data_IF_910321741998
#
_entry.id   IF_910321741998
#
_cell.length_a   1.000
_cell.length_b   1.000
_cell.length_c   1.000
_cell.angle_alpha   90.00
_cell.angle_beta   90.00
_cell.angle_gamma   90.00
#
_symmetry.space_group_name_H-M   'P 1'
#
loop_
_entity.id
_entity.type
_entity.pdbx_description
1 polymer ?
#
# COMPACT_ATOMS: atom_id res chain seq x y z
N UNK A 1 29.22 61.23 -37.46
CA UNK A 1 30.14 59.61 -38.48
C UNK A 1 30.42 58.66 -37.08
N UNK A 2 30.38 59.15 -36.35
CA UNK A 2 30.57 58.08 -34.50
C UNK A 2 29.56 56.87 -35.16
N UNK A 3 28.10 57.31 -34.85
CA UNK A 3 27.27 56.34 -35.15
C UNK A 3 27.19 55.31 -36.13
N UNK A 4 27.83 55.87 -37.44
CA UNK A 4 27.90 54.69 -38.69
C UNK A 4 29.21 53.74 -38.40
N UNK A 5 29.82 54.08 -38.13
CA UNK A 5 31.25 52.76 -37.63
C UNK A 5 30.75 52.32 -36.43
N UNK A 6 30.03 52.76 -35.10
CA UNK A 6 29.96 51.46 -34.01
C UNK A 6 28.99 50.50 -34.75
N UNK A 7 27.93 50.81 -35.73
CA UNK A 7 26.73 49.87 -36.28
C UNK A 7 28.06 48.69 -37.43
N UNK A 8 28.32 49.01 -37.80
CA UNK A 8 29.08 47.96 -38.72
C UNK A 8 30.17 47.39 -37.88
N UNK A 9 30.60 47.54 -36.29
CA UNK A 9 31.37 47.02 -35.62
C UNK A 9 30.72 45.64 -35.24
N UNK A 10 29.34 45.75 -34.79
CA UNK A 10 28.50 45.23 -33.86
C UNK A 10 27.94 44.29 -34.88
N UNK A 11 27.66 44.28 -36.46
CA UNK A 11 27.29 43.38 -37.60
C UNK A 11 28.02 42.68 -37.68
N UNK A 12 29.22 42.48 -37.28
CA UNK A 12 30.66 41.87 -37.87
C UNK A 12 31.03 40.65 -36.45
N UNK A 13 30.50 40.72 -35.34
CA UNK A 13 30.65 39.87 -33.98
C UNK A 13 29.62 38.54 -34.52
N UNK A 14 30.50 37.91 -35.81
CA UNK A 14 30.23 36.43 -36.61
C UNK A 14 29.81 35.36 -34.70
N UNK A 15 28.95 34.77 -34.13
CA UNK A 15 28.75 33.57 -33.39
C UNK A 15 30.01 33.40 -33.20
N UNK A 16 31.10 33.16 -32.08
CA UNK A 16 32.59 32.24 -32.53
C UNK A 16 32.23 30.79 -32.65
N UNK A 17 30.48 30.65 -32.06
CA UNK A 17 30.21 29.08 -32.15
C UNK A 17 28.80 29.02 -33.47
N UNK A 18 29.12 28.24 -34.63
CA UNK A 18 27.76 28.16 -35.38
C UNK A 18 27.14 27.22 -34.49
N UNK A 19 25.30 27.51 -34.91
CA UNK A 19 24.70 27.37 -34.08
C UNK A 19 24.66 25.67 -34.14
N UNK A 20 25.08 25.27 -35.76
CA UNK A 20 24.90 23.74 -35.91
C UNK A 20 25.71 22.88 -35.21
N UNK A 21 27.00 23.99 -34.34
CA UNK A 21 28.10 23.49 -33.77
C UNK A 21 27.85 23.06 -32.12
N UNK A 22 26.81 23.83 -31.84
CA UNK A 22 26.48 23.31 -30.15
C UNK A 22 25.45 22.43 -30.61
N UNK A 23 24.21 22.40 -31.45
CA UNK A 23 23.48 21.58 -31.55
C UNK A 23 24.00 20.21 -31.78
N UNK A 24 24.93 19.72 -32.56
CA UNK A 24 25.76 18.72 -33.22
C UNK A 24 26.30 18.08 -31.38
N UNK A 25 26.98 19.44 -30.70
CA UNK A 25 27.54 18.66 -29.76
C UNK A 25 26.69 18.27 -28.37
N UNK A 26 25.59 18.83 -28.08
CA UNK A 26 24.64 18.89 -27.69
C UNK A 26 23.65 17.55 -27.20
N UNK A 27 23.57 16.86 -28.56
CA UNK A 27 22.56 15.83 -29.29
C UNK A 27 24.08 14.66 -28.98
N UNK A 28 24.93 14.46 -29.15
CA UNK A 28 26.14 13.99 -28.83
C UNK A 28 26.14 13.82 -27.16
N UNK A 29 26.28 14.56 -26.50
CA UNK A 29 26.38 14.46 -24.83
C UNK A 29 25.15 13.92 -24.13
N UNK A 30 23.80 14.38 -25.29
CA UNK A 30 22.46 13.63 -24.45
C UNK A 30 22.34 12.07 -25.22
N UNK A 31 23.20 12.28 -26.49
CA UNK A 31 23.42 10.18 -26.51
C UNK A 31 24.08 9.66 -25.58
N UNK A 32 24.91 10.50 -25.50
CA UNK A 32 26.27 9.25 -24.42
C UNK A 32 26.09 9.77 -22.94
N UNK A 33 25.05 10.68 -22.59
CA UNK A 33 24.38 10.70 -20.96
C UNK A 33 23.37 9.52 -20.95
N UNK A 34 22.58 9.22 -21.86
CA UNK A 34 21.30 8.61 -21.92
C UNK A 34 22.22 6.93 -22.18
N UNK A 35 23.25 6.61 -23.23
CA UNK A 35 23.63 5.16 -22.91
C UNK A 35 24.44 4.73 -21.80
N UNK A 36 24.93 5.97 -21.17
CA UNK A 36 25.60 5.51 -19.59
C UNK A 36 24.32 5.19 -18.62
N UNK A 37 23.02 6.09 -18.80
CA UNK A 37 22.21 5.78 -17.68
C UNK A 37 21.07 3.83 -18.32
N UNK A 38 21.70 3.88 -19.74
CA UNK A 38 20.71 2.44 -20.43
C UNK A 38 21.50 1.55 -19.67
N UNK A 39 23.25 1.28 -19.86
CA UNK A 39 24.01 0.43 -18.96
C UNK A 39 23.95 0.76 -17.72
N UNK A 40 23.33 1.75 -16.89
CA UNK A 40 23.02 1.79 -14.67
C UNK A 40 21.70 0.80 -14.91
N UNK A 41 20.93 1.08 -15.77
CA UNK A 41 19.62 0.67 -16.04
C UNK A 41 19.74 -1.26 -16.03
N UNK A 42 21.02 -1.29 -17.09
CA UNK A 42 21.23 -2.81 -16.83
C UNK A 42 21.53 -3.74 -16.19
N UNK A 43 22.68 -3.04 -15.62
CA UNK A 43 23.69 -3.49 -14.52
C UNK A 43 22.74 -4.22 -13.01
N UNK A 44 21.81 -2.48 -12.72
CA UNK A 44 20.81 -2.79 -11.61
C UNK A 44 19.34 -3.82 -12.32
N UNK A 45 19.05 -4.74 -13.50
CA UNK A 45 18.10 -5.01 -14.04
C UNK A 45 18.43 -6.23 -13.71
N UNK A 46 19.81 -7.18 -14.05
CA UNK A 46 20.32 -8.25 -13.64
C UNK A 46 20.84 -8.58 -12.21
N UNK A 47 20.03 -9.56 -11.96
CA UNK A 47 20.14 -9.59 -10.47
C UNK A 47 21.68 -10.43 -9.71
N UNK A 48 22.20 -11.03 -10.77
CA UNK A 48 23.67 -11.44 -10.60
C UNK A 48 25.03 -10.71 -10.45
N UNK A 49 24.63 -9.25 -11.16
CA UNK A 49 25.07 -8.01 -10.86
C UNK A 49 25.19 -7.13 -9.84
N UNK A 50 23.51 -7.07 -9.92
CA UNK A 50 23.42 -5.64 -8.77
C UNK A 50 23.89 -6.12 -7.43
N UNK A 51 23.99 -7.64 -7.42
CA UNK A 51 24.49 -7.90 -5.80
C UNK A 51 26.00 -7.64 -5.30
N UNK A 52 26.96 -7.43 -6.43
CA UNK A 52 28.51 -7.33 -5.96
C UNK A 52 28.81 -5.74 -6.38
N UNK A 53 27.89 -4.92 -6.97
CA UNK A 53 27.55 -3.27 -6.60
C UNK A 53 26.54 -2.78 -5.14
N UNK A 54 25.90 -4.08 -4.99
CA UNK A 54 25.04 -3.70 -3.42
C UNK A 54 25.74 -4.38 -3.01
N UNK A 55 27.05 -4.44 -1.86
CA UNK A 55 27.50 -5.18 -1.18
C UNK A 55 26.92 -5.07 0.46
N UNK A 56 25.87 -3.87 0.45
CA UNK A 56 25.10 -3.84 1.91
C UNK A 56 23.76 -3.88 1.42
N UNK A 57 23.17 -5.02 0.74
CA UNK A 57 22.06 -5.32 0.81
C UNK A 57 21.18 -5.60 2.14
N UNK A 58 22.07 -5.38 3.49
CA UNK A 58 21.51 -5.29 4.79
C UNK A 58 20.53 -5.04 5.51
N UNK A 59 20.76 -3.56 4.26
CA UNK A 59 20.20 -2.22 4.90
C UNK A 59 19.28 -1.82 4.23
N UNK A 60 19.22 -2.19 2.66
CA UNK A 60 17.47 -2.25 1.92
C UNK A 60 16.85 -3.47 3.02
N UNK A 61 16.03 -3.03 3.40
CA UNK A 61 14.79 -3.98 3.62
C UNK A 61 14.40 -5.09 2.95
N UNK A 62 14.77 -6.61 2.93
CA UNK A 62 14.67 -7.92 2.28
C UNK A 62 13.03 -7.67 1.73
N UNK A 63 13.02 -7.60 0.48
CA UNK A 63 11.82 -8.21 0.31
C UNK A 63 11.28 -9.66 0.70
N UNK A 64 9.88 -9.54 0.51
CA UNK A 64 9.53 -10.84 1.81
C UNK A 64 9.41 -11.89 1.12
N UNK A 65 10.01 -12.58 0.76
CA UNK A 65 10.56 -13.36 0.08
C UNK A 65 9.69 -14.75 1.38
N UNK A 66 8.91 -15.83 0.42
CA UNK A 66 7.87 -16.49 1.31
C UNK A 66 7.20 -15.86 2.69
N UNK A 67 6.73 -15.64 2.56
CA UNK A 67 5.57 -14.99 4.31
C UNK A 67 6.60 -16.09 4.88
N UNK A 68 7.26 -15.89 5.92
CA UNK A 68 7.54 -16.31 7.25
C UNK A 68 6.14 -15.37 7.39
N UNK A 69 5.53 -16.06 8.34
CA UNK A 69 4.32 -15.44 8.80
C UNK A 69 4.29 -15.21 10.37
N UNK A 70 5.24 -13.64 10.76
CA UNK A 70 6.12 -12.92 11.43
C UNK A 70 4.84 -12.57 12.39
N UNK A 71 3.87 -12.50 11.84
CA UNK A 71 2.18 -12.15 12.66
C UNK A 71 1.53 -13.89 13.01
N UNK A 72 1.73 -14.17 14.07
CA UNK A 72 0.40 -15.05 14.70
C UNK A 72 -0.51 -14.71 14.19
N UNK A 73 -1.57 -15.90 13.33
CA UNK A 73 -2.50 -15.42 12.91
C UNK A 73 -3.56 -16.02 14.29
N UNK A 74 -5.14 -15.43 14.09
CA UNK A 74 -5.49 -16.21 15.28
C UNK A 74 -6.87 -16.35 14.70
N UNK A 75 -8.37 -17.08 14.72
CA UNK A 75 -9.33 -17.34 15.09
C UNK A 75 -10.48 -16.63 15.98
N UNK A 76 -11.62 -15.91 15.31
CA UNK A 76 -12.52 -15.67 15.85
C UNK A 76 -14.14 -15.84 15.06
N UNK A 77 -14.87 -15.93 15.98
CA UNK A 77 -15.96 -15.87 16.06
C UNK A 77 -17.29 -15.26 16.32
N UNK A 78 -17.81 -14.65 15.02
CA UNK A 78 -18.73 -13.73 15.45
C UNK A 78 -20.06 -14.30 15.42
N UNK A 79 -21.08 -13.73 16.37
CA UNK A 79 -22.82 -14.76 16.69
C UNK A 79 -23.40 -13.25 15.95
N UNK A 80 -24.72 -13.67 15.60
CA UNK A 80 -25.81 -12.35 15.96
C UNK A 80 -26.98 -13.04 17.29
N UNK A 81 -26.94 -11.84 18.05
CA UNK A 81 -27.49 -13.03 18.67
C UNK A 81 -29.16 -12.62 18.56
N UNK A 82 -30.03 -13.80 18.98
CA UNK A 82 -31.56 -13.74 19.14
C UNK A 82 -32.40 -13.76 17.70
N UNK A 83 -30.97 -14.26 16.64
CA UNK A 83 -31.41 -14.67 15.52
C UNK A 83 -30.61 -16.33 14.72
N UNK A 84 -31.49 -16.69 13.71
CA UNK A 84 -30.37 -17.67 13.20
C UNK A 84 -30.04 -17.63 11.98
N UNK A 85 -30.56 -16.38 11.22
CA UNK A 85 -29.62 -16.16 10.28
C UNK A 85 -30.00 -14.52 9.80
N UNK A 86 -29.20 -13.84 8.97
CA UNK A 86 -29.45 -12.33 8.92
C UNK A 86 -27.98 -12.38 7.85
N UNK A 87 -28.69 -12.10 6.38
CA UNK A 87 -27.95 -11.87 5.17
C UNK A 87 -28.19 -10.86 4.99
N UNK A 88 -28.59 -9.65 5.25
CA UNK A 88 -28.58 -7.86 5.34
C UNK A 88 -27.52 -7.27 6.34
N UNK A 89 -26.71 -7.90 7.40
CA UNK A 89 -25.76 -7.50 8.19
C UNK A 89 -24.39 -8.27 7.93
N UNK A 90 -23.29 -7.52 7.56
CA UNK A 90 -21.97 -7.84 7.33
C UNK A 90 -21.04 -7.85 8.06
N UNK A 91 -20.02 -9.01 8.47
CA UNK A 91 -19.21 -8.42 9.16
C UNK A 91 -17.93 -8.26 7.82
N UNK A 92 -16.99 -7.06 8.19
CA UNK A 92 -15.44 -6.55 7.53
C UNK A 92 -14.92 -6.70 8.67
N UNK A 93 -13.89 -7.44 7.90
CA UNK A 93 -12.46 -6.87 8.52
C UNK A 93 -11.07 -5.68 7.87
N UNK A 94 -11.23 -4.75 8.97
CA UNK A 94 -10.26 -3.45 8.31
C UNK A 94 -10.99 -2.96 6.91
N UNK A 95 -12.42 -2.57 6.95
CA UNK A 95 -13.34 -1.96 5.67
C UNK A 95 -13.33 -3.00 4.85
N UNK A 96 -13.25 -4.14 4.41
CA UNK A 96 -13.34 -5.25 3.49
C UNK A 96 -14.49 -6.38 3.56
N UNK A 97 -15.16 -6.95 2.92
CA UNK A 97 -16.51 -7.70 3.46
C UNK A 97 -15.55 -8.72 4.22
N UNK A 98 -15.85 -9.57 5.01
CA UNK A 98 -15.40 -10.65 5.50
C UNK A 98 -16.60 -11.65 5.94
N UNK A 99 -17.92 -11.25 5.40
CA UNK A 99 -18.72 -12.73 5.13
C UNK A 99 -20.31 -12.11 5.53
N UNK A 100 -21.13 -12.86 5.84
CA UNK A 100 -22.55 -12.25 5.45
C UNK A 100 -22.99 -13.39 6.89
N UNK A 101 -24.31 -13.07 7.48
CA UNK A 101 -24.75 -13.91 8.95
C UNK A 101 -25.40 -14.67 7.67
N UNK A 102 -25.48 -15.66 6.49
CA UNK A 102 -26.22 -16.38 6.07
C UNK A 102 -26.54 -17.70 7.11
N UNK A 103 -25.62 -17.73 7.90
CA UNK A 103 -26.35 -18.82 9.56
C UNK A 103 -25.90 -17.88 10.57
N UNK A 104 -25.77 -17.92 11.86
CA UNK A 104 -25.85 -17.47 13.21
C UNK A 104 -24.21 -16.89 13.44
N UNK A 105 -23.56 -17.58 12.99
CA UNK A 105 -21.92 -17.16 12.97
C UNK A 105 -21.23 -16.96 11.54
N UNK A 106 -20.46 -16.15 11.98
CA UNK A 106 -18.98 -16.19 11.27
C UNK A 106 -17.94 -16.25 11.79
N UNK A 107 -17.13 -17.21 10.84
CA UNK A 107 -15.81 -17.60 11.35
C UNK A 107 -14.62 -16.71 10.76
N UNK A 108 -14.23 -15.77 11.48
CA UNK A 108 -12.50 -14.67 10.77
C UNK A 108 -11.38 -15.23 11.36
N UNK A 109 -10.75 -15.38 10.44
CA UNK A 109 -8.76 -15.25 10.42
C UNK A 109 -8.17 -13.94 10.63
N UNK A 110 -7.81 -13.59 11.74
CA UNK A 110 -7.33 -12.21 12.05
C UNK A 110 -5.85 -12.12 12.33
N UNK A 111 -5.51 -10.90 12.26
CA UNK A 111 -3.59 -10.72 12.79
C UNK A 111 -3.90 -9.71 13.64
N UNK A 112 -2.50 -9.22 14.60
CA UNK A 112 -2.87 -8.32 15.36
C UNK A 112 -2.65 -7.10 15.37
N UNK A 113 -3.93 -6.27 15.48
CA UNK A 113 -4.67 -4.94 15.54
C UNK A 113 -5.59 -4.53 14.28
N UNK A 114 -6.12 -5.86 14.08
CA UNK A 114 -7.19 -6.36 12.89
C UNK A 114 -8.08 -5.20 13.52
N UNK A 115 -9.22 -4.29 12.36
CA UNK A 115 -10.72 -4.18 13.33
C UNK A 115 -11.61 -4.80 12.60
N UNK A 116 -12.42 -5.17 13.28
CA UNK A 116 -13.60 -6.33 12.99
C UNK A 116 -14.82 -4.84 13.24
N UNK A 117 -15.23 -4.82 12.45
CA UNK A 117 -16.73 -4.50 12.18
C UNK A 117 -18.16 -4.61 11.78
N UNK A 118 -18.88 -4.02 12.03
CA UNK A 118 -20.11 -4.43 11.41
C UNK A 118 -21.15 -3.66 10.73
N UNK A 119 -21.48 -4.27 9.42
CA UNK A 119 -22.09 -3.47 8.47
C UNK A 119 -23.48 -3.46 8.40
N UNK A 120 -24.37 -2.93 9.09
CA UNK A 120 -25.88 -2.93 8.98
C UNK A 120 -26.70 -1.96 8.26
N UNK A 121 -26.03 -1.22 6.98
CA UNK A 121 -26.18 -0.19 6.32
C UNK A 121 -27.86 -0.87 5.97
N UNK A 122 -27.65 -1.91 5.31
CA UNK A 122 -29.00 -2.63 4.19
C UNK A 122 -29.97 -2.52 5.35
N UNK A 123 -29.98 -2.97 6.78
CA UNK A 123 -30.86 -3.44 7.41
C UNK A 123 -31.14 -2.52 8.99
N UNK A 124 -32.53 -3.11 9.43
CA UNK A 124 -33.04 -2.22 10.26
C UNK A 124 -31.74 -2.21 11.42
N UNK A 125 -32.43 -1.59 12.52
CA UNK A 125 -31.23 -1.14 13.63
C UNK A 125 -31.84 -1.70 14.62
N UNK A 126 -30.66 -2.41 15.73
CA UNK A 126 -30.95 -2.68 16.87
C UNK A 126 -30.46 -4.01 17.22
N UNK A 127 -29.90 -4.93 16.34
CA UNK A 127 -29.54 -6.53 16.66
C UNK A 127 -28.43 -6.13 17.46
N UNK A 128 -28.01 -7.32 18.27
CA UNK A 128 -26.77 -7.67 19.09
C UNK A 128 -25.73 -7.92 18.55
N UNK A 129 -24.67 -7.85 17.69
CA UNK A 129 -24.01 -8.37 17.33
C UNK A 129 -22.64 -8.94 18.38
N UNK A 130 -22.47 -10.19 18.63
CA UNK A 130 -21.26 -10.45 19.52
C UNK A 130 -19.98 -11.43 19.37
N UNK A 131 -18.46 -11.00 19.90
CA UNK A 131 -17.64 -12.07 19.65
C UNK A 131 -17.77 -13.50 20.90
N UNK A 132 -17.75 -14.88 19.99
CA UNK A 132 -18.20 -16.14 20.53
C UNK A 132 -17.29 -16.55 21.09
N UNK A 133 -16.31 -16.65 20.19
CA UNK A 133 -15.02 -17.45 20.57
C UNK A 133 -13.85 -16.61 19.91
N UNK A 134 -12.79 -17.56 20.83
CA UNK A 134 -11.58 -16.49 20.09
C UNK A 134 -10.21 -17.43 20.19
N UNK A 135 -9.55 -17.67 19.03
CA UNK A 135 -8.75 -18.63 19.42
C UNK A 135 -7.46 -18.59 20.93
N UNK A 136 -6.81 -19.67 21.53
CA UNK A 136 -5.86 -19.19 22.61
C UNK A 136 -4.75 -18.07 22.77
N UNK A 137 -4.49 -17.49 21.32
CA UNK A 137 -2.95 -16.72 20.87
C UNK A 137 -3.64 -15.26 20.61
N UNK A 138 -5.26 -14.61 21.14
CA UNK A 138 -5.88 -13.69 21.32
C UNK A 138 -6.13 -13.39 22.75
N UNK A 139 -6.34 -12.38 22.71
CA UNK A 139 -6.84 -11.63 23.86
C UNK A 139 -8.67 -12.25 24.61
N UNK A 140 -8.59 -12.52 25.28
CA UNK A 140 -9.99 -13.34 26.29
C UNK A 140 -10.76 -12.15 26.42
N UNK A 141 -10.21 -10.75 26.62
CA UNK A 141 -11.09 -9.43 26.66
C UNK A 141 -11.97 -9.47 25.37
N UNK A 142 -11.19 -10.04 24.30
CA UNK A 142 -12.66 -9.80 23.17
C UNK A 142 -14.04 -11.04 23.50
N UNK A 143 -13.84 -11.69 24.10
CA UNK A 143 -15.07 -12.59 24.42
C UNK A 143 -16.12 -11.59 24.97
N UNK A 144 -15.56 -10.46 25.51
CA UNK A 144 -16.73 -9.69 26.38
C UNK A 144 -17.66 -8.51 25.02
N UNK A 145 -16.56 -8.44 24.16
CA UNK A 145 -17.36 -7.32 22.92
C UNK A 145 -18.48 -8.03 22.19
N UNK A 146 -19.66 -6.70 22.08
CA UNK A 146 -20.56 -7.13 21.67
C UNK A 146 -21.08 -5.84 21.26
N UNK A 147 -21.65 -5.07 19.98
CA UNK A 147 -22.49 -4.06 19.62
C UNK A 147 -23.51 -3.90 19.23
N UNK A 148 -24.46 -3.22 19.46
CA UNK A 148 -26.04 -2.96 18.70
C UNK A 148 -26.14 -2.35 17.47
N UNK A 149 -26.15 -2.84 16.73
CA UNK A 149 -26.06 -2.61 15.25
C UNK A 149 -26.93 -0.99 14.90
N UNK A 150 -26.58 -0.91 14.13
CA UNK A 150 -26.81 0.81 14.02
C UNK A 150 -27.30 1.15 12.47
N UNK A 151 -27.07 1.83 11.70
CA UNK A 151 -27.69 2.26 10.45
C UNK A 151 -26.52 2.42 10.26
N UNK A 152 -25.43 1.90 9.03
CA UNK A 152 -23.96 2.18 8.84
C UNK A 152 -22.91 1.08 9.13
N UNK A 153 -21.92 1.69 9.66
CA UNK A 153 -20.72 0.61 10.01
C UNK A 153 -20.57 0.79 11.62
N UNK A 154 -20.60 0.13 12.30
CA UNK A 154 -20.33 -0.14 13.41
C UNK A 154 -18.87 -0.71 14.40
N UNK A 155 -17.88 -0.84 15.07
CA UNK A 155 -17.10 -1.24 15.48
C UNK A 155 -17.63 -1.90 16.28
N UNK A 156 -17.02 -3.19 16.14
CA UNK A 156 -17.18 -4.33 16.94
C UNK A 156 -16.05 -4.58 18.23
N UNK A 157 -14.78 -4.73 17.76
CA UNK A 157 -13.01 -4.74 18.12
C UNK A 157 -12.27 -4.63 17.54
N UNK A 158 -11.28 -4.17 18.23
CA UNK A 158 -9.80 -4.01 17.72
C UNK A 158 -9.22 -5.90 18.09
N UNK A 159 -8.66 -6.11 17.23
CA UNK A 159 -8.05 -7.36 17.73
C UNK A 159 -6.88 -7.55 18.13
N UNK A 160 -6.09 -8.24 19.41
CA UNK A 160 -5.34 -8.07 20.44
C UNK A 160 -4.94 -9.47 20.33
N UNK A 161 -3.51 -9.76 20.29
CA UNK A 161 -2.90 -10.75 20.58
C UNK A 161 -2.21 -11.17 22.19
N UNK A 162 -2.19 -11.97 22.55
CA UNK A 162 -1.67 -11.96 23.88
C UNK A 162 -0.14 -11.63 23.92
#
# INVERSE_FOLDING_TARGET
MKFLFENIALRNLKPVFSEEKIERSLTGFFIVFFLILMLVQIVFHFPGLSSVFLKNRDMEGALLGVEEYLYEEGELVVEILGEESREDIHVLLNGSFAGSFDNKFVVLKVKNGDIVEIDASSSGEGKIVAIRKVSENLDSALLSKQVATKKGVSILAKVRMK
#
